data_IF_068930894018
#
_entry.id   IF_068930894018
#
_cell.length_a   1.000
_cell.length_b   1.000
_cell.length_c   1.000
_cell.angle_alpha   90.00
_cell.angle_beta   90.00
_cell.angle_gamma   90.00
#
_symmetry.space_group_name_H-M   'P 1'
#
loop_
_entity.id
_entity.type
_entity.pdbx_description
1 polymer ?
#
# COMPACT_ATOMS: atom_id res chain seq x y z
N UNK A 1 33.13 16.43 -24.31
CA UNK A 1 32.97 15.09 -23.37
C UNK A 1 31.66 15.38 -23.11
N UNK A 2 30.74 14.28 -23.54
CA UNK A 2 29.35 14.57 -23.26
C UNK A 2 29.42 12.83 -22.62
N UNK A 3 29.51 13.20 -21.23
CA UNK A 3 28.70 11.50 -20.60
C UNK A 3 27.91 11.57 -21.41
N UNK A 4 27.30 10.29 -21.85
CA UNK A 4 26.29 9.67 -22.42
C UNK A 4 25.41 8.87 -21.46
N UNK A 5 24.15 9.66 -21.55
CA UNK A 5 22.89 9.23 -20.26
C UNK A 5 22.78 7.42 -20.99
N UNK A 6 23.67 7.00 -20.02
CA UNK A 6 23.40 5.64 -19.63
C UNK A 6 21.71 5.37 -18.75
N UNK A 7 20.82 5.33 -19.61
CA UNK A 7 19.75 5.62 -19.05
C UNK A 7 19.86 3.63 -18.61
N UNK A 8 20.17 3.87 -17.24
CA UNK A 8 20.04 2.39 -16.82
C UNK A 8 18.30 2.51 -16.72
N UNK A 9 18.77 1.23 -17.02
CA UNK A 9 16.96 0.82 -17.42
C UNK A 9 16.95 -0.04 -16.09
N UNK A 10 15.79 0.71 -15.23
CA UNK A 10 15.53 0.07 -13.84
C UNK A 10 14.52 -1.53 -14.38
N UNK A 11 14.80 -2.51 -13.82
CA UNK A 11 14.36 -3.53 -14.06
C UNK A 11 12.92 -3.35 -13.52
N UNK A 12 11.62 -3.96 -14.32
CA UNK A 12 10.58 -3.67 -13.73
C UNK A 12 9.69 -3.68 -12.31
N UNK A 13 10.42 -4.35 -11.59
CA UNK A 13 10.10 -4.49 -10.03
C UNK A 13 11.52 -5.11 -9.67
N UNK A 14 11.59 -4.74 -8.13
CA UNK A 14 12.90 -4.86 -7.55
C UNK A 14 12.51 -4.49 -5.86
N UNK A 15 13.62 -4.92 -4.82
CA UNK A 15 14.03 -4.54 -3.43
C UNK A 15 15.22 -4.09 -3.54
N UNK A 16 15.52 -2.92 -2.13
CA UNK A 16 16.86 -2.75 -1.65
C UNK A 16 16.89 -2.83 -0.56
N UNK A 17 17.60 -2.95 0.23
CA UNK A 17 17.64 -2.74 2.10
C UNK A 17 18.62 -1.09 2.03
N UNK A 18 18.06 -0.38 2.34
CA UNK A 18 18.49 1.17 2.97
C UNK A 18 19.14 0.96 4.50
N UNK A 19 20.28 0.96 4.70
CA UNK A 19 21.09 0.90 6.51
C UNK A 19 20.78 1.60 6.46
N UNK A 20 20.87 2.95 6.15
CA UNK A 20 20.92 4.77 6.32
C UNK A 20 19.98 5.46 6.12
N UNK A 21 19.19 6.22 6.46
CA UNK A 21 18.31 7.63 5.70
C UNK A 21 19.69 8.82 4.83
N UNK A 22 20.79 8.88 5.09
CA UNK A 22 22.27 9.44 4.69
C UNK A 22 23.02 8.38 3.68
N UNK A 23 22.91 7.24 3.54
CA UNK A 23 23.89 6.33 2.59
C UNK A 23 23.61 7.49 1.50
N UNK A 24 24.84 7.09 0.69
CA UNK A 24 24.59 7.58 -0.77
C UNK A 24 24.53 6.69 -2.15
N UNK A 25 24.64 5.57 -1.49
CA UNK A 25 24.85 3.74 -2.52
C UNK A 25 23.23 3.60 -2.43
N UNK A 26 22.56 4.67 -3.11
CA UNK A 26 21.30 3.89 -3.15
C UNK A 26 20.78 4.20 -4.97
N UNK A 27 19.99 2.82 -4.88
CA UNK A 27 19.48 3.36 -6.51
C UNK A 27 18.97 4.45 -6.84
N UNK A 28 19.40 4.64 -8.55
CA UNK A 28 18.73 6.07 -8.99
C UNK A 28 17.21 5.94 -8.21
N UNK A 29 16.31 7.46 -8.23
CA UNK A 29 15.08 7.22 -7.65
C UNK A 29 14.46 7.26 -9.27
N UNK A 30 13.64 6.41 -9.45
CA UNK A 30 12.84 6.05 -10.77
C UNK A 30 11.74 7.93 -10.83
N UNK A 31 11.83 8.19 -12.17
CA UNK A 31 11.32 9.08 -12.50
C UNK A 31 9.75 9.42 -12.39
N UNK A 32 9.45 8.57 -12.22
CA UNK A 32 7.58 8.51 -12.26
C UNK A 32 7.66 8.41 -10.66
N UNK A 33 8.75 8.66 -9.71
CA UNK A 33 8.39 8.39 -7.72
C UNK A 33 7.84 10.02 -8.03
N UNK A 34 6.58 10.04 -7.45
CA UNK A 34 6.11 11.37 -6.48
C UNK A 34 6.95 11.58 -5.34
N UNK A 35 7.05 13.10 -4.91
CA UNK A 35 7.07 13.13 -3.67
C UNK A 35 7.48 12.26 -2.72
N UNK A 36 5.64 11.98 -2.12
CA UNK A 36 6.19 10.64 -1.33
C UNK A 36 6.75 9.86 -1.42
N UNK A 37 6.93 8.67 -2.71
CA UNK A 37 7.72 7.67 -3.01
C UNK A 37 8.86 8.07 -2.66
N UNK A 38 9.30 9.08 -3.29
CA UNK A 38 10.46 10.13 -3.23
C UNK A 38 11.44 9.95 -1.37
N UNK A 39 10.18 10.42 -0.42
CA UNK A 39 10.42 9.92 0.54
C UNK A 39 11.31 8.69 1.38
N UNK A 40 9.86 7.74 0.57
CA UNK A 40 9.73 6.42 0.63
C UNK A 40 11.52 5.62 0.42
N UNK A 41 11.82 6.00 -0.63
CA UNK A 41 12.65 5.98 -1.21
C UNK A 41 14.04 5.81 -0.18
N UNK A 42 14.22 7.19 0.50
CA UNK A 42 14.75 7.72 1.72
C UNK A 42 15.53 7.01 2.36
N UNK A 43 14.22 6.55 3.21
CA UNK A 43 14.15 6.11 4.24
C UNK A 43 14.81 4.81 4.66
N UNK A 44 15.57 5.13 5.79
CA UNK A 44 16.20 3.31 6.18
C UNK A 44 14.87 1.84 6.33
N UNK A 45 14.98 1.27 5.78
CA UNK A 45 14.21 0.09 6.01
C UNK A 45 14.43 -0.70 4.74
N UNK A 46 13.26 -1.06 4.47
CA UNK A 46 13.41 -2.23 3.16
C UNK A 46 12.53 -1.53 1.99
N UNK A 47 12.79 -1.15 0.84
CA UNK A 47 12.45 -0.95 -0.53
C UNK A 47 11.78 -1.52 -1.26
N UNK A 48 10.51 -1.68 -1.55
CA UNK A 48 10.21 -2.28 -2.89
C UNK A 48 9.46 -1.52 -3.75
N UNK A 49 9.76 -1.95 -5.18
CA UNK A 49 9.53 -1.53 -6.14
C UNK A 49 8.48 -2.08 -7.34
N UNK A 50 7.60 -1.15 -7.71
CA UNK A 50 7.14 -2.03 -9.57
C UNK A 50 6.52 -0.90 -9.90
N UNK A 51 7.41 -0.79 -11.65
CA UNK A 51 7.53 0.10 -12.84
C UNK A 51 6.28 0.39 -13.64
N UNK A 52 5.43 -1.06 -13.83
CA UNK A 52 3.99 -1.23 -14.33
C UNK A 52 3.21 -0.36 -13.52
N UNK A 53 3.11 -0.57 -12.50
CA UNK A 53 2.06 -0.13 -11.66
C UNK A 53 2.46 1.34 -10.86
N UNK A 54 3.85 2.12 -11.15
CA UNK A 54 4.21 2.90 -10.61
C UNK A 54 4.36 3.13 -8.99
N UNK A 55 4.58 2.34 -8.16
CA UNK A 55 4.55 2.26 -6.64
C UNK A 55 6.06 2.41 -6.18
N UNK A 56 6.01 2.92 -5.30
CA UNK A 56 7.32 2.30 -4.28
C UNK A 56 6.54 1.91 -3.19
N UNK A 57 6.69 0.99 -2.10
CA UNK A 57 6.67 0.54 -1.11
C UNK A 57 8.19 1.02 0.28
N UNK A 58 8.03 1.35 1.05
CA UNK A 58 8.44 1.16 2.49
C UNK A 58 7.80 -0.14 3.22
N UNK A 59 8.82 -0.68 3.69
CA UNK A 59 8.97 -1.08 4.83
C UNK A 59 9.77 -1.11 5.79
N UNK A 60 9.55 -0.95 7.00
CA UNK A 60 10.40 -0.94 8.05
C UNK A 60 10.82 -2.33 8.32
N UNK A 61 12.31 -2.55 8.91
CA UNK A 61 12.95 -4.04 8.61
C UNK A 61 12.25 -4.56 9.94
N UNK A 62 11.92 -4.40 11.09
CA UNK A 62 11.26 -5.35 12.19
C UNK A 62 10.14 -5.91 11.26
N UNK A 63 9.17 -5.39 10.55
CA UNK A 63 8.10 -5.85 9.47
C UNK A 63 8.08 -6.61 8.53
N UNK A 64 9.30 -6.23 8.05
CA UNK A 64 9.70 -7.15 6.74
C UNK A 64 9.92 -8.23 7.38
N UNK A 65 10.80 -8.48 8.25
CA UNK A 65 11.29 -9.86 9.16
C UNK A 65 9.74 -10.38 10.02
N UNK A 66 8.97 -9.53 9.59
CA UNK A 66 7.58 -10.11 10.24
C UNK A 66 6.59 -11.12 9.10
N UNK A 67 6.65 -10.67 8.26
CA UNK A 67 6.22 -11.06 6.66
C UNK A 67 7.13 -12.40 6.42
N UNK A 68 8.18 -11.89 6.34
CA UNK A 68 9.36 -13.43 6.28
C UNK A 68 8.90 -14.78 7.45
N UNK A 69 8.61 -14.72 8.64
CA UNK A 69 8.12 -15.18 9.61
C UNK A 69 6.56 -16.08 9.18
N UNK A 70 5.98 -14.55 8.64
CA UNK A 70 4.26 -15.42 8.64
C UNK A 70 4.81 -16.03 7.16
N UNK A 71 5.53 -16.08 6.18
CA UNK A 71 5.76 -16.74 4.54
C UNK A 71 6.56 -17.84 4.84
N UNK A 72 7.30 -18.24 5.36
CA UNK A 72 7.83 -19.26 6.45
C UNK A 72 6.80 -20.42 6.92
N UNK A 73 5.74 -19.84 7.65
CA UNK A 73 4.98 -20.85 8.37
C UNK A 73 3.66 -20.79 7.89
N UNK A 74 3.60 -19.77 6.82
CA UNK A 74 2.07 -19.95 6.36
C UNK A 74 2.54 -20.53 4.66
N UNK A 75 1.87 -21.37 3.54
CA UNK A 75 2.35 -21.93 2.74
C UNK A 75 1.57 -21.39 1.29
N UNK A 76 -0.27 -20.45 1.44
CA UNK A 76 -1.11 -19.90 1.31
C UNK A 76 -0.36 -18.91 0.23
N UNK A 77 0.92 -18.34 0.40
CA UNK A 77 1.32 -17.30 -1.07
C UNK A 77 1.90 -18.25 -2.30
N UNK A 78 2.44 -19.42 -2.13
CA UNK A 78 2.56 -20.14 -3.07
C UNK A 78 1.84 -20.82 -4.02
N UNK A 79 0.38 -20.81 -4.22
CA UNK A 79 -0.57 -20.20 -4.92
C UNK A 79 -1.34 -18.51 -5.02
N UNK A 80 -1.84 -18.22 -3.85
CA UNK A 80 -2.40 -17.04 -3.95
C UNK A 80 -0.97 -15.75 -4.32
N UNK A 81 0.10 -15.57 -4.37
CA UNK A 81 0.95 -14.76 -3.77
C UNK A 81 0.84 -13.68 -2.63
N UNK A 82 1.26 -12.85 -2.82
CA UNK A 82 0.84 -11.66 -1.02
C UNK A 82 0.56 -10.31 -1.72
N UNK A 83 -0.16 -9.74 -0.82
CA UNK A 83 0.06 -8.13 -0.55
C UNK A 83 1.18 -7.77 0.35
N UNK A 84 1.89 -6.71 -0.32
CA UNK A 84 2.89 -5.61 0.81
C UNK A 84 2.67 -4.51 0.62
N UNK A 85 2.49 -3.89 2.33
CA UNK A 85 2.61 -2.55 1.78
C UNK A 85 2.85 -1.74 3.13
N UNK A 86 2.84 -0.29 2.94
CA UNK A 86 3.53 0.02 4.12
C UNK A 86 2.64 0.19 5.30
N UNK A 87 2.70 -0.46 6.20
CA UNK A 87 1.35 0.06 7.36
C UNK A 87 1.43 1.55 7.28
N UNK A 88 -0.37 1.91 7.58
CA UNK A 88 -1.00 3.51 7.89
C UNK A 88 -1.49 3.67 8.93
N UNK A 89 -2.12 4.11 9.73
CA UNK A 89 -2.96 4.33 10.55
C UNK A 89 -3.86 5.31 9.81
N UNK A 90 -5.40 5.41 9.43
CA UNK A 90 -6.40 6.09 8.67
C UNK A 90 -7.38 6.35 9.58
N UNK A 91 -7.44 7.54 9.33
CA UNK A 91 -8.46 8.28 10.39
C UNK A 91 -9.07 9.49 10.00
N UNK A 92 -10.57 9.51 10.05
CA UNK A 92 -11.81 10.62 9.86
C UNK A 92 -11.64 11.35 10.67
N UNK A 93 -10.54 12.97 10.49
CA UNK A 93 -10.95 14.54 11.11
C UNK A 93 -12.35 15.08 11.04
N UNK A 94 -13.48 15.28 11.35
CA UNK A 94 -14.56 15.84 10.96
C UNK A 94 -14.09 17.42 11.56
N UNK A 95 -13.74 18.19 10.24
CA UNK A 95 -14.00 19.40 11.00
C UNK A 95 -15.06 20.25 11.03
N UNK A 96 -15.35 19.99 12.23
CA UNK A 96 -16.85 20.44 12.34
C UNK A 96 -16.29 22.65 11.94
N UNK A 97 -17.42 23.00 10.96
CA UNK A 97 -16.82 24.41 10.53
C UNK A 97 -17.83 24.78 11.75
N UNK A 98 -17.08 25.90 12.25
CA UNK A 98 -17.49 27.02 13.39
C UNK A 98 -18.69 27.62 12.84
N UNK A 99 -19.63 27.30 13.07
CA UNK A 99 -21.40 28.39 12.84
C UNK A 99 -20.99 29.21 14.07
N UNK A 100 -20.58 30.22 14.31
CA UNK A 100 -20.91 31.16 15.35
C UNK A 100 -22.32 31.87 15.41
N UNK A 101 -22.86 30.50 15.97
CA UNK A 101 -24.27 30.77 16.29
C UNK A 101 -23.55 30.65 18.06
N UNK A 102 -24.26 31.79 18.96
CA UNK A 102 -24.26 32.10 20.47
C UNK A 102 -24.97 31.35 21.37
N UNK A 103 -25.31 30.24 21.40
CA UNK A 103 -25.83 29.43 22.36
C UNK A 103 -26.24 28.25 21.36
N UNK A 104 -25.72 26.85 21.46
CA UNK A 104 -25.46 25.71 21.30
C UNK A 104 -24.91 25.16 21.88
N UNK A 105 -25.69 23.80 22.96
CA UNK A 105 -24.52 23.28 23.61
C UNK A 105 -23.43 22.06 23.53
N UNK A 106 -22.68 21.94 23.86
CA UNK A 106 -21.66 21.32 23.26
C UNK A 106 -21.78 19.81 23.20
N UNK A 107 -22.11 19.31 21.72
CA UNK A 107 -22.20 18.13 21.19
C UNK A 107 -20.85 17.76 21.63
N UNK A 108 -20.85 16.12 22.90
CA UNK A 108 -19.85 15.50 22.96
C UNK A 108 -19.06 15.21 21.56
N UNK A 109 -17.61 15.43 21.62
CA UNK A 109 -16.30 14.99 20.63
C UNK A 109 -16.45 13.51 20.40
N UNK A 110 -16.81 13.30 19.37
CA UNK A 110 -16.75 12.09 19.22
C UNK A 110 -15.36 11.77 18.69
N UNK A 111 -14.95 10.51 19.57
CA UNK A 111 -13.22 10.24 19.10
C UNK A 111 -12.99 9.64 17.81
N UNK A 112 -12.44 10.14 17.54
CA UNK A 112 -11.78 9.52 16.09
C UNK A 112 -11.64 8.07 15.87
N UNK A 113 -12.35 7.64 15.18
CA UNK A 113 -12.47 6.33 14.90
C UNK A 113 -11.25 5.89 13.70
N UNK A 114 -10.21 5.35 14.13
CA UNK A 114 -9.66 5.13 13.62
C UNK A 114 -9.02 3.63 12.95
N UNK A 115 -8.26 3.17 11.68
CA UNK A 115 -8.62 1.78 11.43
C UNK A 115 -6.88 1.80 11.11
N UNK A 116 -6.52 0.59 10.97
CA UNK A 116 -5.11 0.38 10.61
C UNK A 116 -5.01 -0.46 9.04
N UNK A 117 -4.66 0.35 8.30
CA UNK A 117 -4.79 0.03 7.13
C UNK A 117 -2.90 -0.39 6.55
N UNK A 118 -3.08 -0.79 4.89
CA UNK A 118 -1.48 -1.42 4.08
C UNK A 118 -1.90 0.08 3.66
N UNK A 119 -0.86 0.93 3.03
CA UNK A 119 -0.92 2.29 2.23
C UNK A 119 0.17 1.58 1.17
N UNK A 120 0.37 2.29 -0.08
CA UNK A 120 1.22 1.69 -1.30
C UNK A 120 1.24 0.15 -1.09
N UNK A 121 0.25 -0.69 -1.71
CA UNK A 121 0.43 -1.70 -1.73
C UNK A 121 0.76 -2.45 -2.88
N UNK A 122 1.76 -2.97 -3.19
CA UNK A 122 2.18 -4.05 -4.38
C UNK A 122 1.66 -5.42 -4.07
N UNK A 123 1.12 -6.03 -5.07
CA UNK A 123 0.87 -7.33 -5.17
C UNK A 123 1.57 -8.28 -5.51
N UNK A 124 2.83 -9.22 -5.08
CA UNK A 124 3.42 -10.07 -5.34
C UNK A 124 2.64 -11.08 -6.37
N UNK A 125 2.90 -11.91 -6.99
CA UNK A 125 2.92 -13.10 -8.06
C UNK A 125 3.21 -13.81 -7.20
N UNK A 126 2.74 -15.18 -7.26
CA UNK A 126 3.89 -16.81 -6.26
C UNK A 126 5.54 -16.59 -6.36
N UNK A 127 5.55 -16.64 -7.78
CA UNK A 127 7.13 -16.12 -7.86
C UNK A 127 7.99 -15.17 -7.55
N UNK A 128 7.18 -14.07 -7.78
CA UNK A 128 7.85 -12.66 -7.02
C UNK A 128 7.72 -12.88 -5.68
N UNK A 129 6.74 -13.45 -5.27
CA UNK A 129 6.75 -13.72 -3.53
C UNK A 129 7.97 -14.52 -2.77
N UNK A 130 8.01 -15.75 -3.64
CA UNK A 130 9.45 -16.33 -3.36
C UNK A 130 10.88 -16.04 -3.68
N UNK A 131 10.78 -15.30 -5.01
CA UNK A 131 12.01 -14.20 -4.68
C UNK A 131 12.32 -12.92 -3.57
N UNK A 132 11.32 -12.40 -2.94
CA UNK A 132 11.11 -11.79 -2.08
C UNK A 132 11.56 -12.47 -0.89
N UNK A 133 10.70 -13.37 -0.81
CA UNK A 133 11.61 -14.38 0.60
C UNK A 133 12.90 -14.88 0.80
N UNK A 134 13.13 -15.28 -0.31
CA UNK A 134 14.37 -15.77 -0.79
C UNK A 134 15.72 -14.99 -0.41
N UNK A 135 15.31 -13.49 -0.98
CA UNK A 135 15.87 -12.00 -0.86
C UNK A 135 15.74 -11.74 0.41
N UNK A 136 14.50 -11.73 1.63
CA UNK A 136 14.78 -11.51 2.98
C UNK A 136 15.36 -12.35 3.71
N UNK A 137 15.72 -14.01 3.36
CA UNK A 137 16.09 -14.85 4.55
C UNK A 137 18.19 -14.62 3.82
N UNK A 138 18.35 -14.43 2.85
CA UNK A 138 19.63 -14.22 2.48
C UNK A 138 19.77 -12.92 3.00
N UNK A 139 18.85 -11.76 3.45
CA UNK A 139 19.35 -10.84 4.03
C UNK A 139 19.31 -10.71 5.63
N UNK A 140 18.91 -11.59 6.22
CA UNK A 140 18.56 -11.67 7.28
C UNK A 140 19.28 -11.02 8.69
N UNK A 141 20.32 -10.91 8.64
CA UNK A 141 21.21 -9.93 9.58
C UNK A 141 21.55 -8.58 8.98
N UNK A 142 21.37 -8.42 7.82
CA UNK A 142 21.08 -7.11 7.47
C UNK A 142 19.98 -6.92 8.12
N UNK A 143 18.73 -7.07 7.67
CA UNK A 143 17.65 -6.57 8.10
C UNK A 143 17.58 -6.61 9.69
N UNK A 144 18.03 -7.11 10.49
CA UNK A 144 18.36 -7.67 12.19
C UNK A 144 18.93 -6.06 12.66
N UNK A 145 20.29 -6.02 12.15
CA UNK A 145 20.94 -4.42 12.17
C UNK A 145 19.90 -3.50 11.69
N UNK A 146 19.27 -3.27 10.72
CA UNK A 146 18.68 -2.43 10.35
C UNK A 146 17.40 -1.72 11.32
N UNK A 147 16.52 -3.18 11.69
CA UNK A 147 15.71 -3.45 12.67
C UNK A 147 16.07 -2.46 14.29
N UNK A 148 17.41 -2.96 14.51
CA UNK A 148 17.90 -2.22 16.17
C UNK A 148 17.77 -0.82 15.57
N UNK A 149 18.41 -0.54 14.97
CA UNK A 149 18.90 0.98 14.45
C UNK A 149 17.48 2.12 13.77
N UNK A 150 16.49 1.19 13.26
CA UNK A 150 15.42 1.90 13.49
C UNK A 150 14.43 1.66 15.06
N UNK A 151 14.72 1.09 15.60
CA UNK A 151 14.29 0.86 17.26
C UNK A 151 15.20 2.13 18.10
N UNK A 152 16.23 2.42 17.85
CA UNK A 152 17.13 3.65 18.64
C UNK A 152 16.49 5.19 17.69
N UNK A 153 16.35 4.63 16.73
CA UNK A 153 15.77 6.03 16.07
C UNK A 153 14.12 6.89 16.84
N UNK A 154 13.61 5.16 16.57
CA UNK A 154 12.26 5.52 17.00
C UNK A 154 12.30 5.81 18.75
N UNK A 155 13.17 5.60 19.69
CA UNK A 155 13.32 5.94 20.94
C UNK A 155 13.77 7.84 20.96
N UNK A 156 14.56 7.75 20.66
CA UNK A 156 15.27 9.12 20.47
C UNK A 156 14.03 10.00 20.10
N UNK A 157 13.10 9.68 18.88
CA UNK A 157 12.35 10.57 18.20
C UNK A 157 11.33 10.72 19.23
N UNK A 158 10.69 9.51 19.84
CA UNK A 158 9.73 9.58 21.05
C UNK A 158 10.11 10.77 22.11
N UNK A 159 11.21 9.87 22.64
CA UNK A 159 11.96 11.05 23.58
C UNK A 159 12.20 12.28 23.52
N UNK A 160 12.35 13.06 22.67
CA UNK A 160 12.10 14.28 21.68
C UNK A 160 10.85 15.16 21.54
N UNK A 161 10.05 13.78 21.36
CA UNK A 161 8.29 14.46 21.42
C UNK A 161 7.90 14.92 22.64
N UNK A 162 8.17 14.10 23.52
CA UNK A 162 8.23 13.83 24.95
C UNK A 162 8.48 15.52 25.35
N UNK A 163 9.97 15.59 25.38
CA UNK A 163 10.59 16.84 25.83
C UNK A 163 10.16 18.02 25.78
N UNK A 164 9.39 18.21 24.46
CA UNK A 164 8.68 19.04 23.80
C UNK A 164 7.23 19.08 24.26
N UNK A 165 6.73 18.17 24.71
CA UNK A 165 5.05 17.94 25.45
C UNK A 165 5.24 18.81 26.70
N UNK A 166 6.30 17.99 27.75
CA UNK A 166 6.64 17.77 28.85
C UNK A 166 7.13 19.68 29.41
N UNK A 167 7.79 20.27 28.38
CA UNK A 167 8.16 21.81 28.33
C UNK A 167 7.18 22.73 28.28
N UNK A 168 6.20 22.29 27.78
CA UNK A 168 4.96 23.17 27.07
C UNK A 168 3.90 22.86 28.37
N UNK A 169 4.01 21.98 29.11
CA UNK A 169 2.72 21.91 30.22
C UNK A 169 1.74 20.71 29.71
N UNK A 170 1.63 20.04 29.06
CA UNK A 170 0.62 18.89 28.60
C UNK A 170 1.22 17.60 29.55
N UNK A 171 -0.11 17.74 30.49
CA UNK A 171 0.59 16.93 32.21
C UNK A 171 -0.81 15.58 31.12
N UNK A 172 -1.56 15.55 30.54
CA UNK A 172 -2.46 14.51 29.95
C UNK A 172 -1.77 13.66 28.67
N UNK A 173 -0.98 12.59 28.94
CA UNK A 173 -0.72 11.64 27.89
C UNK A 173 -1.81 10.87 27.54
N UNK A 174 -2.33 11.08 26.59
CA UNK A 174 -3.16 9.49 26.37
C UNK A 174 -2.62 7.96 25.20
N UNK A 175 -2.70 7.93 26.27
CA UNK A 175 -2.06 6.14 25.80
C UNK A 175 -1.95 5.98 24.30
N UNK A 176 -0.99 6.19 23.73
CA UNK A 176 -0.55 5.80 22.11
C UNK A 176 -1.20 4.40 22.24
N UNK A 177 -2.23 4.11 21.00
CA UNK A 177 -2.95 3.04 20.51
C UNK A 177 -1.51 1.88 20.69
N UNK A 178 -1.73 0.75 20.75
CA UNK A 178 -1.04 -0.52 20.20
C UNK A 178 -0.95 -0.18 18.55
N UNK A 179 0.07 -0.66 17.72
CA UNK A 179 -0.28 -0.94 16.60
C UNK A 179 -0.93 -2.39 16.77
N UNK A 180 -2.24 -2.73 15.94
CA UNK A 180 -2.37 -3.95 16.08
C UNK A 180 -1.44 -4.81 15.22
N UNK A 181 -1.89 -6.35 15.25
CA UNK A 181 -1.34 -7.56 14.63
C UNK A 181 -2.00 -7.33 13.01
N UNK A 182 -2.04 -5.86 12.37
CA UNK A 182 -2.62 -5.82 11.16
C UNK A 182 -1.90 -7.22 10.00
N UNK A 183 -2.42 -8.89 9.96
CA UNK A 183 -1.72 -9.52 9.31
C UNK A 183 -1.86 -9.42 8.12
N UNK A 184 -1.12 -8.95 7.19
CA UNK A 184 -1.49 -8.82 5.25
C UNK A 184 -2.73 -9.61 5.00
N UNK A 185 -3.86 -9.11 4.07
CA UNK A 185 -4.83 -9.33 3.65
C UNK A 185 -4.58 -10.21 2.49
N UNK A 186 -5.08 -11.85 2.48
CA UNK A 186 -4.62 -12.36 1.40
C UNK A 186 -6.20 -11.61 0.46
N UNK A 187 -5.96 -11.46 -0.68
CA UNK A 187 -6.65 -11.08 -1.57
C UNK A 187 -6.83 -12.80 -2.54
N UNK A 188 -8.60 -12.68 -2.69
CA UNK A 188 -8.83 -14.14 -3.25
C UNK A 188 -8.30 -14.16 -4.97
N UNK A 189 -7.86 -15.25 -5.30
CA UNK A 189 -7.92 -15.50 -6.44
C UNK A 189 -8.64 -14.97 -7.62
N UNK A 190 -8.64 -14.03 -8.82
CA UNK A 190 -8.95 -13.97 -9.54
C UNK A 190 -8.96 -12.36 -10.12
N UNK A 191 -9.15 -11.85 -11.40
CA UNK A 191 -9.46 -10.88 -12.79
C UNK A 191 -10.27 -9.52 -11.63
N UNK A 192 -9.53 -8.51 -11.08
CA UNK A 192 -10.31 -7.90 -10.60
C UNK A 192 -10.20 -6.08 -11.02
N UNK A 193 -11.09 -5.69 -11.53
CA UNK A 193 -11.48 -4.11 -11.99
C UNK A 193 -11.69 -3.83 -10.76
N UNK A 194 -10.58 -2.41 -10.70
CA UNK A 194 -11.42 -1.34 -9.99
C UNK A 194 -13.06 -0.68 -10.40
N UNK A 195 -13.93 0.10 -9.86
CA UNK A 195 -14.80 0.57 -10.94
C UNK A 195 -14.44 1.61 -11.40
N UNK A 196 -13.36 2.63 -11.01
CA UNK A 196 -12.81 3.37 -12.32
C UNK A 196 -12.82 3.13 -13.50
N UNK A 197 -11.85 1.93 -13.21
CA UNK A 197 -11.59 0.88 -14.94
C UNK A 197 -12.76 0.56 -15.63
N UNK A 198 -13.97 0.43 -14.65
CA UNK A 198 -14.85 -0.54 -15.56
C UNK A 198 -15.92 0.58 -16.13
N UNK A 199 -15.90 1.85 -15.48
CA UNK A 199 -16.49 3.40 -15.37
C UNK A 199 -15.70 3.88 -17.05
N UNK A 200 -14.58 3.67 -17.51
CA UNK A 200 -13.81 3.95 -18.55
C UNK A 200 -13.86 3.00 -19.66
N UNK A 201 -13.92 1.74 -19.45
CA UNK A 201 -14.61 0.99 -20.40
C UNK A 201 -15.57 1.02 -20.78
N UNK A 202 -16.85 1.12 -19.61
CA UNK A 202 -18.33 1.19 -20.31
C UNK A 202 -18.36 2.85 -20.94
N UNK A 203 -17.76 3.39 -20.92
CA UNK A 203 -17.89 5.24 -21.49
C UNK A 203 -19.11 5.56 -20.24
N UNK A 204 -18.94 4.98 -19.12
CA UNK A 204 -19.87 5.77 -18.20
C UNK A 204 -19.26 6.33 -17.16
N UNK A 205 -19.90 7.17 -16.04
CA UNK A 205 -19.63 7.87 -14.88
C UNK A 205 -19.49 6.39 -13.60
N UNK A 206 -18.00 6.95 -12.99
CA UNK A 206 -18.06 6.11 -11.58
C UNK A 206 -19.31 5.86 -10.65
N UNK A 207 -20.40 6.53 -10.91
CA UNK A 207 -21.61 7.12 -10.11
C UNK A 207 -22.50 6.29 -10.99
N UNK A 208 -22.75 5.95 -12.12
CA UNK A 208 -23.55 5.16 -12.46
C UNK A 208 -23.53 3.41 -12.22
N UNK A 209 -21.80 3.25 -12.74
CA UNK A 209 -21.20 1.97 -12.23
C UNK A 209 -21.48 1.44 -10.49
N UNK A 210 -21.68 2.73 -9.78
CA UNK A 210 -22.19 2.07 -8.32
C UNK A 210 -23.31 2.04 -8.01
N UNK A 211 -24.32 2.53 -8.94
CA UNK A 211 -25.67 2.55 -8.46
C UNK A 211 -26.09 1.45 -9.42
N UNK A 212 -25.27 0.88 -10.21
CA UNK A 212 -25.54 -0.70 -10.69
C UNK A 212 -24.93 -1.83 -10.11
N UNK A 213 -23.63 -1.85 -9.09
CA UNK A 213 -23.43 -2.63 -7.91
C UNK A 213 -24.26 -3.17 -7.05
N UNK A 214 -25.29 -1.52 -6.53
CA UNK A 214 -25.97 -1.49 -5.87
C UNK A 214 -27.07 -1.91 -6.06
N UNK A 215 -27.80 -2.10 -6.74
CA UNK A 215 -28.82 -2.23 -7.04
C UNK A 215 -29.12 -3.80 -7.67
N UNK A 216 -27.73 -4.18 -8.22
CA UNK A 216 -27.86 -5.66 -8.55
C UNK A 216 -27.31 -6.73 -7.20
N UNK A 217 -26.72 -6.15 -6.28
CA UNK A 217 -26.25 -6.47 -5.11
C UNK A 217 -24.84 -7.67 -5.08
N UNK A 218 -24.03 -6.70 -6.04
CA UNK A 218 -22.69 -7.43 -6.59
C UNK A 218 -21.77 -7.50 -5.67
N UNK A 219 -21.40 -9.07 -5.33
CA UNK A 219 -20.13 -8.44 -4.26
C UNK A 219 -19.15 -7.94 -4.43
N UNK A 220 -18.11 -7.02 -3.78
CA UNK A 220 -16.79 -6.09 -4.13
C UNK A 220 -16.09 -6.07 -3.16
N UNK A 221 -14.66 -6.24 -3.35
CA UNK A 221 -13.73 -6.24 -1.92
C UNK A 221 -13.63 -4.79 -1.78
N UNK A 222 -13.64 -3.87 -0.85
CA UNK A 222 -13.87 -3.02 -0.34
C UNK A 222 -12.30 -2.69 -0.01
N UNK A 223 -11.20 -2.24 -0.98
CA UNK A 223 -10.55 -1.62 -0.52
C UNK A 223 -9.57 -0.32 -0.43
N UNK A 224 -8.88 -0.15 1.09
CA UNK A 224 -8.35 1.58 0.73
C UNK A 224 -7.77 1.73 0.45
N UNK A 225 -7.99 3.24 -0.55
CA UNK A 225 -7.44 4.00 -1.10
C UNK A 225 -7.81 3.64 -2.93
N UNK A 226 -7.58 2.24 -3.05
CA UNK A 226 -8.39 1.59 -4.48
C UNK A 226 -9.59 1.47 -4.75
N UNK A 227 -10.32 2.03 -4.00
CA UNK A 227 -11.66 1.80 -3.90
C UNK A 227 -12.46 0.41 -3.80
N UNK A 228 -13.44 0.17 -4.51
CA UNK A 228 -14.05 -1.08 -4.96
C UNK A 228 -13.72 -1.94 -5.69
N UNK A 229 -13.27 -2.85 -5.53
CA UNK A 229 -12.75 -4.14 -7.01
C UNK A 229 -13.58 -5.34 -6.74
N UNK A 230 -14.14 -5.80 -8.00
CA UNK A 230 -15.53 -6.41 -8.58
C UNK A 230 -14.04 -7.17 -9.10
N UNK A 231 -14.49 -8.78 -9.02
CA UNK A 231 -14.23 -10.03 -9.76
C UNK A 231 -14.82 -9.48 -11.49
N UNK A 232 -13.74 -9.87 -12.34
CA UNK A 232 -14.33 -9.91 -13.94
C UNK A 232 -15.81 -10.74 -14.37
N UNK A 233 -16.05 -12.13 -13.63
CA UNK A 233 -16.83 -12.87 -14.02
C UNK A 233 -18.28 -11.89 -13.70
N UNK A 234 -18.07 -11.44 -12.32
CA UNK A 234 -19.27 -10.34 -12.00
C UNK A 234 -19.70 -9.28 -12.72
N UNK A 235 -18.47 -8.85 -13.26
CA UNK A 235 -18.23 -7.42 -14.46
C UNK A 235 -19.28 -7.50 -15.24
N UNK A 236 -18.79 -8.79 -15.95
CA UNK A 236 -19.30 -9.63 -17.69
C UNK A 236 -20.72 -10.05 -17.30
N UNK A 237 -20.85 -10.39 -16.19
CA UNK A 237 -22.48 -10.93 -15.71
C UNK A 237 -23.49 -9.37 -15.64
N UNK A 238 -22.60 -8.25 -14.57
CA UNK A 238 -23.57 -7.16 -15.02
C UNK A 238 -23.55 -6.72 -16.17
N UNK A 239 -22.32 -6.19 -17.34
CA UNK A 239 -22.35 -5.57 -18.31
C UNK A 239 -23.64 -6.24 -19.27
N UNK A 240 -23.46 -8.03 -19.58
CA UNK A 240 -24.41 -8.30 -19.84
C UNK A 240 -26.24 -8.08 -19.50
N UNK A 241 -26.00 -7.76 -18.28
CA UNK A 241 -27.90 -7.56 -18.02
C UNK A 241 -28.00 -6.07 -18.37
N UNK A 242 -27.15 -5.35 -18.67
CA UNK A 242 -26.90 -3.85 -19.23
C UNK A 242 -26.70 -3.62 -20.83
N UNK A 243 -27.10 -4.74 -21.49
CA UNK A 243 -26.61 -4.95 -22.58
C UNK A 243 -25.11 -4.14 -23.35
N UNK A 244 -24.30 -4.68 -23.08
CA UNK A 244 -22.84 -3.94 -23.12
C UNK A 244 -22.23 -5.26 -23.10
N UNK A 245 -20.96 -5.18 -24.26
CA UNK A 245 -20.03 -5.75 -24.75
C UNK A 245 -19.40 -6.34 -23.57
N UNK A 246 -18.86 -7.60 -23.32
CA UNK A 246 -17.84 -8.37 -22.53
C UNK A 246 -16.47 -7.72 -22.56
N UNK A 247 -15.76 -7.47 -21.40
CA UNK A 247 -14.41 -7.15 -21.09
C UNK A 247 -13.75 -8.23 -21.46
N UNK A 248 -13.28 -8.55 -22.57
CA UNK A 248 -12.00 -9.52 -22.58
C UNK A 248 -10.98 -8.67 -22.79
N UNK A 249 -9.96 -9.14 -21.38
CA UNK A 249 -8.44 -9.20 -21.56
C UNK A 249 -8.15 -9.87 -22.70
N UNK A 250 -7.71 -9.67 -23.47
CA UNK A 250 -7.17 -10.16 -24.54
C UNK A 250 -5.69 -11.44 -24.21
N UNK A 251 -6.40 -12.29 -24.46
CA UNK A 251 -5.27 -13.51 -25.14
C UNK A 251 -4.40 -12.65 -26.26
N UNK A 252 -3.31 -12.32 -25.57
CA UNK A 252 -2.42 -11.47 -26.90
C UNK A 252 -2.70 -13.11 -27.86
N UNK A 253 -2.83 -13.15 -29.15
CA UNK A 253 -2.86 -14.26 -30.11
C UNK A 253 -1.53 -14.10 -29.84
N UNK A 254 -0.92 -15.27 -29.43
CA UNK A 254 0.64 -15.70 -30.10
C UNK A 254 0.45 -15.71 -31.99
N UNK A 255 1.12 -14.59 -32.43
CA UNK A 255 1.22 -14.58 -33.77
C UNK A 255 2.25 -15.46 -33.91
N UNK A 256 2.07 -16.67 -34.29
CA UNK A 256 2.88 -17.44 -35.08
C UNK A 256 2.99 -16.85 -36.45
N UNK A 257 4.08 -16.33 -36.39
CA UNK A 257 4.48 -15.90 -37.89
C UNK A 257 5.05 -17.67 -38.61
N UNK A 258 4.39 -17.88 -39.19
CA UNK A 258 4.89 -18.88 -40.56
C UNK A 258 5.39 -18.60 -41.41
#
# INVERSE_FOLDING_TARGET
MTQADEKIAFENWGFYINPSEYSQSFPSIPDWANPSQVQDWKMRGLIIWDSNIKIVTHLFAVYAIKIMMKMKAEGNWKTEGIVIGTPAYEFSIQLKRKKRKKNEEEEPEEKPNGKWILANQIPLSPLQAEEFLNFLARNEDSLQRVALAEEEDRKRRLSQVYEILFRDGMDEIVETPTPPKVSPVSIPEGDYLTVAQIAEYCKVTVRKINNWIEKEQIAFLELPLTGRLLHLKDVNILLAKKGVSEINFGEEKETKDI
#
